data_IF_256585764674
#
_entry.id   IF_256585764674
#
_cell.length_a   1.000
_cell.length_b   1.000
_cell.length_c   1.000
_cell.angle_alpha   90.00
_cell.angle_beta   90.00
_cell.angle_gamma   90.00
#
_symmetry.space_group_name_H-M   'P 1'
#
loop_
_entity.id
_entity.type
_entity.pdbx_description
1 polymer ?
#
# COMPACT_ATOMS: atom_id res chain seq x y z
N UNK A 1 -10.49 20.30 14.39
CA UNK A 1 -9.04 20.29 13.99
C UNK A 1 -8.34 19.13 13.04
N UNK A 2 -8.39 19.88 11.51
CA UNK A 2 -8.67 19.04 10.80
C UNK A 2 -7.11 18.90 10.75
N UNK A 3 -6.60 18.04 10.71
CA UNK A 3 -4.76 17.01 10.97
C UNK A 3 -5.48 16.95 8.86
N UNK A 4 -4.80 18.11 8.48
CA UNK A 4 -4.85 17.75 6.75
C UNK A 4 -3.21 17.03 6.72
N UNK A 5 -3.68 15.63 6.28
CA UNK A 5 -2.29 14.98 6.05
C UNK A 5 -1.76 15.71 5.16
N UNK A 6 -0.41 16.05 5.29
CA UNK A 6 0.68 16.80 4.45
C UNK A 6 0.47 15.72 3.01
N UNK A 7 0.86 14.48 2.75
CA UNK A 7 0.62 13.63 1.73
C UNK A 7 -0.54 14.15 0.84
N UNK A 8 -1.91 13.91 1.43
CA UNK A 8 -3.10 14.05 1.13
C UNK A 8 -3.32 15.16 -0.15
N UNK A 9 -2.60 16.33 0.54
CA UNK A 9 -3.08 17.70 -0.03
C UNK A 9 -1.71 17.48 -1.21
N UNK A 10 -0.42 17.02 -0.75
CA UNK A 10 0.20 16.88 -1.96
C UNK A 10 -0.20 15.78 -3.23
N UNK A 11 -0.75 14.82 -3.11
CA UNK A 11 -1.18 14.07 -4.10
C UNK A 11 -2.48 14.49 -4.82
N UNK A 12 -3.13 15.27 -4.26
CA UNK A 12 -4.29 15.60 -4.63
C UNK A 12 -3.77 16.99 -5.56
N UNK A 13 -2.67 17.70 -5.39
CA UNK A 13 -2.18 19.61 -5.58
C UNK A 13 -1.34 18.47 -7.07
N UNK A 14 -0.71 17.00 -7.01
CA UNK A 14 0.04 16.54 -8.28
C UNK A 14 -1.05 16.13 -9.02
N UNK A 15 -2.71 15.77 -8.55
CA UNK A 15 -3.44 14.78 -9.77
C UNK A 15 -4.04 16.37 -10.18
N UNK A 16 -4.07 17.48 -9.51
CA UNK A 16 -4.46 19.06 -10.37
C UNK A 16 -3.92 19.23 -11.13
N UNK A 17 -2.51 18.88 -11.49
CA UNK A 17 -1.48 19.63 -12.21
C UNK A 17 -1.51 18.43 -13.36
N UNK A 18 -1.43 17.01 -12.83
CA UNK A 18 -1.32 15.97 -14.02
C UNK A 18 -3.14 15.81 -14.82
N UNK A 19 -3.67 17.01 -15.54
CA UNK A 19 -4.21 16.45 -16.67
C UNK A 19 -4.54 16.07 -17.54
N UNK A 20 -3.15 15.30 -18.36
CA UNK A 20 -2.79 14.30 -19.20
C UNK A 20 -2.82 13.38 -18.70
N UNK A 21 -2.52 12.49 -17.55
CA UNK A 21 -2.46 11.70 -16.22
C UNK A 21 -1.52 10.67 -17.24
N UNK A 22 -0.28 11.88 -17.44
CA UNK A 22 1.16 11.41 -17.90
C UNK A 22 2.02 10.78 -16.27
N UNK A 23 1.38 11.02 -15.20
CA UNK A 23 2.17 10.81 -14.30
C UNK A 23 3.61 12.01 -14.06
N UNK A 24 3.83 12.73 -14.36
CA UNK A 24 4.50 13.65 -14.66
C UNK A 24 4.20 14.96 -14.56
N UNK A 25 4.71 15.97 -13.57
CA UNK A 25 4.26 17.36 -13.60
C UNK A 25 5.42 18.30 -13.49
N UNK A 26 5.50 19.45 -13.98
CA UNK A 26 6.48 20.57 -13.79
C UNK A 26 6.69 20.86 -12.31
N UNK A 27 7.88 20.83 -12.13
CA UNK A 27 8.57 21.01 -10.80
C UNK A 27 8.17 22.81 -10.26
N UNK A 28 8.13 23.06 -11.41
CA UNK A 28 7.71 24.95 -11.42
C UNK A 28 6.42 24.96 -10.67
N UNK A 29 5.93 24.30 -11.21
CA UNK A 29 4.46 24.54 -11.64
C UNK A 29 3.49 23.73 -9.72
N UNK A 30 4.33 22.80 -9.77
CA UNK A 30 4.29 22.30 -8.51
C UNK A 30 4.47 22.71 -7.02
N UNK A 31 6.01 23.32 -7.04
CA UNK A 31 6.60 23.83 -6.36
C UNK A 31 5.25 25.70 -5.71
N UNK A 32 5.04 25.94 -7.45
CA UNK A 32 4.24 27.43 -6.91
C UNK A 32 2.89 27.06 -6.16
N UNK A 33 2.11 25.74 -6.67
CA UNK A 33 0.65 25.17 -5.94
C UNK A 33 1.22 25.10 -4.40
N UNK A 34 2.53 24.17 -4.15
CA UNK A 34 2.53 23.60 -2.50
C UNK A 34 2.97 25.18 -1.90
N UNK A 35 3.41 26.29 -2.57
CA UNK A 35 3.37 27.40 -1.54
C UNK A 35 2.42 28.07 -1.36
N UNK A 36 1.57 27.91 -2.77
CA UNK A 36 -0.09 28.60 -1.92
C UNK A 36 -0.85 28.26 -1.04
N UNK A 37 -0.77 26.68 -1.27
CA UNK A 37 -1.56 25.79 -0.61
C UNK A 37 -1.17 25.13 0.82
N UNK A 38 0.14 25.59 0.90
CA UNK A 38 0.89 25.14 2.25
C UNK A 38 1.93 26.51 2.83
N UNK A 39 1.53 27.37 3.11
CA UNK A 39 2.42 28.54 3.20
C UNK A 39 3.16 28.90 5.02
N UNK A 40 2.42 27.81 5.69
CA UNK A 40 3.00 27.68 6.85
C UNK A 40 3.89 26.22 7.36
N UNK A 41 3.80 24.81 6.85
CA UNK A 41 4.03 24.09 7.49
C UNK A 41 5.40 23.59 7.19
N UNK A 42 6.70 23.04 8.55
CA UNK A 42 7.59 22.53 8.07
C UNK A 42 8.19 21.76 7.32
N UNK A 43 7.26 20.93 6.51
CA UNK A 43 7.36 20.11 6.08
C UNK A 43 7.62 20.66 4.27
N UNK A 44 6.89 21.64 3.92
CA UNK A 44 6.88 22.47 2.69
C UNK A 44 8.23 22.85 2.68
N UNK A 45 9.42 23.40 3.84
CA UNK A 45 10.79 23.56 3.45
C UNK A 45 11.81 21.99 2.80
N UNK A 46 11.39 20.99 3.50
CA UNK A 46 11.85 19.53 3.22
C UNK A 46 11.27 19.60 1.80
N UNK A 47 10.59 19.46 1.49
CA UNK A 47 9.78 19.51 0.48
C UNK A 47 10.48 20.07 -0.77
N UNK A 48 10.69 21.28 -0.43
CA UNK A 48 11.38 21.58 -1.43
C UNK A 48 12.43 21.82 -1.86
N UNK A 49 13.20 21.33 -0.72
CA UNK A 49 14.78 20.96 -0.76
C UNK A 49 14.77 19.96 -1.68
N UNK A 50 14.25 18.88 -1.09
CA UNK A 50 14.32 17.82 -2.05
C UNK A 50 13.80 17.28 -3.27
N UNK A 51 12.75 18.20 -3.90
CA UNK A 51 12.27 18.47 -5.30
C UNK A 51 13.51 19.01 -5.58
N UNK A 52 13.76 20.04 -5.69
CA UNK A 52 14.71 20.44 -6.26
C UNK A 52 16.23 20.37 -6.42
N UNK A 53 16.58 19.14 -4.89
CA UNK A 53 17.76 18.27 -5.24
C UNK A 53 17.41 16.91 -6.48
N UNK A 54 16.33 16.70 -6.70
CA UNK A 54 16.00 15.54 -8.36
C UNK A 54 16.64 16.41 -9.17
N UNK A 55 17.40 15.50 -9.94
CA UNK A 55 17.75 16.07 -11.54
C UNK A 55 16.62 16.35 -12.72
N UNK A 56 15.90 17.09 -13.30
CA UNK A 56 15.10 17.23 -13.87
C UNK A 56 13.57 18.26 -13.49
N UNK A 57 13.04 18.85 -14.80
CA UNK A 57 12.39 19.71 -14.51
C UNK A 57 10.96 19.16 -14.52
N UNK A 58 10.78 18.31 -14.58
CA UNK A 58 9.93 17.06 -14.48
C UNK A 58 9.86 16.46 -13.44
N UNK A 59 8.94 16.15 -12.45
CA UNK A 59 8.51 15.23 -11.25
C UNK A 59 8.01 14.37 -11.63
N UNK A 60 8.21 12.99 -11.51
CA UNK A 60 7.34 11.76 -11.82
C UNK A 60 6.89 11.35 -10.39
N UNK A 61 5.35 10.61 -10.98
CA UNK A 61 4.56 10.36 -9.58
C UNK A 61 5.21 9.38 -8.22
N UNK A 62 6.22 8.80 -8.90
CA UNK A 62 6.94 8.07 -8.16
C UNK A 62 8.13 8.74 -7.43
N UNK A 63 8.67 9.55 -8.37
CA UNK A 63 9.59 10.63 -7.44
C UNK A 63 9.39 11.40 -6.31
N UNK A 64 8.10 11.63 -6.84
CA UNK A 64 7.61 12.89 -5.67
C UNK A 64 6.35 11.73 -4.52
N UNK A 65 6.20 11.21 -4.82
CA UNK A 65 5.64 9.75 -3.88
C UNK A 65 6.77 9.31 -2.87
N UNK A 66 8.07 8.77 -3.61
CA UNK A 66 9.35 8.99 -2.80
C UNK A 66 10.08 10.14 -1.84
N UNK A 67 9.58 11.51 -2.60
CA UNK A 67 9.67 12.55 -1.18
C UNK A 67 8.62 12.84 -0.17
N UNK A 68 7.48 12.54 -0.97
CA UNK A 68 6.14 12.41 0.65
C UNK A 68 6.24 11.37 1.39
N UNK A 69 6.94 10.36 0.92
CA UNK A 69 7.16 9.14 2.39
C UNK A 69 8.27 9.36 3.13
N UNK A 70 9.45 10.19 2.41
CA UNK A 70 10.73 10.80 3.15
C UNK A 70 9.89 11.85 4.17
N UNK A 71 8.91 12.45 4.50
CA UNK A 71 8.59 13.71 5.11
C UNK A 71 7.41 13.02 6.06
N UNK A 72 6.49 12.71 5.70
CA UNK A 72 5.23 11.78 5.94
C UNK A 72 5.30 10.93 5.72
N UNK A 73 5.81 9.50 6.94
CA UNK A 73 5.69 8.35 6.63
C UNK A 73 4.39 7.52 6.87
N UNK A 74 3.56 8.18 5.94
CA UNK A 74 2.26 7.91 6.15
C UNK A 74 1.85 6.26 6.23
N UNK A 75 1.48 5.35 7.42
CA UNK A 75 1.20 3.97 7.32
C UNK A 75 0.45 3.86 5.66
N UNK A 76 1.26 3.44 4.60
CA UNK A 76 0.90 3.13 3.79
C UNK A 76 -0.12 2.22 3.38
N UNK A 77 -1.25 3.65 2.99
CA UNK A 77 -2.44 2.79 2.81
C UNK A 77 -2.92 3.05 1.36
N UNK A 78 -3.41 2.04 0.40
CA UNK A 78 -3.85 1.42 -0.71
C UNK A 78 -3.54 1.71 -2.18
N UNK A 79 -2.57 1.67 -2.37
CA UNK A 79 -2.63 0.95 -4.22
C UNK A 79 -1.69 0.11 -4.27
N UNK A 80 -2.08 -1.47 -4.83
CA UNK A 80 -1.09 -2.28 -4.78
C UNK A 80 -0.19 -3.74 -3.47
N UNK A 81 -0.86 -3.47 -2.99
CA UNK A 81 -0.25 -5.02 -2.28
C UNK A 81 0.26 -5.79 -3.60
N UNK A 82 1.92 -5.59 -3.96
CA UNK A 82 2.56 -6.39 -4.96
C UNK A 82 2.40 -7.65 -4.30
N UNK A 83 2.34 -8.76 -5.55
CA UNK A 83 2.42 -10.48 -5.07
C UNK A 83 3.53 -10.72 -4.14
N UNK A 84 4.65 -10.15 -4.11
CA UNK A 84 5.59 -10.01 -3.18
C UNK A 84 5.07 -9.81 -1.62
N UNK A 85 4.74 -8.52 -1.51
CA UNK A 85 3.68 -8.84 -0.17
C UNK A 85 3.06 -9.59 0.32
N UNK A 86 2.39 -10.30 -0.72
CA UNK A 86 1.45 -11.19 -0.24
C UNK A 86 2.39 -12.90 -0.13
N UNK A 87 3.55 -12.80 -0.79
CA UNK A 87 4.38 -13.99 -0.61
C UNK A 87 5.05 -13.73 0.41
N UNK A 88 5.60 -12.08 0.92
CA UNK A 88 5.93 -12.41 2.37
C UNK A 88 5.10 -12.74 3.46
N UNK A 89 4.10 -12.26 3.20
CA UNK A 89 2.81 -12.43 4.11
C UNK A 89 2.83 -13.66 4.32
N UNK A 90 2.76 -14.90 3.44
CA UNK A 90 2.53 -16.42 3.56
C UNK A 90 3.49 -16.59 4.03
N UNK A 91 5.10 -16.23 3.60
CA UNK A 91 6.22 -16.93 4.40
C UNK A 91 6.30 -16.72 5.80
N UNK A 92 5.57 -15.42 6.41
CA UNK A 92 5.61 -14.66 7.68
C UNK A 92 4.38 -15.86 8.62
N UNK A 93 3.41 -16.60 8.17
CA UNK A 93 2.66 -17.15 8.14
C UNK A 93 2.81 -19.00 8.59
N UNK A 94 3.39 -19.04 7.30
CA UNK A 94 4.13 -20.86 7.29
C UNK A 94 5.31 -20.90 8.42
N UNK A 95 5.59 -21.17 9.52
CA UNK A 95 6.19 -21.42 10.50
C UNK A 95 6.94 -22.49 10.00
N UNK A 96 6.23 -23.53 9.46
CA UNK A 96 7.22 -24.64 9.34
C UNK A 96 8.06 -24.49 7.73
N UNK A 97 7.52 -23.27 7.09
CA UNK A 97 8.20 -23.58 5.82
C UNK A 97 7.34 -24.73 4.85
N UNK A 98 6.51 -25.22 5.17
CA UNK A 98 5.88 -26.40 4.50
C UNK A 98 5.63 -26.10 3.15
N UNK A 99 5.25 -24.69 2.68
CA UNK A 99 5.00 -24.12 0.84
C UNK A 99 3.11 -24.05 1.13
N UNK A 100 2.74 -24.19 2.64
CA UNK A 100 1.08 -24.73 2.73
C UNK A 100 1.04 -23.52 3.65
N UNK A 101 -0.24 -22.68 4.19
CA UNK A 101 -1.19 -22.67 5.22
C UNK A 101 -2.11 -23.45 5.83
N UNK A 102 -1.06 -24.26 7.09
CA UNK A 102 -2.39 -24.97 7.85
C UNK A 102 -3.38 -24.25 8.37
N UNK A 103 -4.58 -24.62 8.65
CA UNK A 103 -5.66 -23.85 10.02
C UNK A 103 -5.06 -23.35 11.50
N UNK A 104 -3.99 -24.42 11.64
CA UNK A 104 -3.26 -23.96 12.88
C UNK A 104 -2.11 -22.79 12.92
N UNK A 105 -1.32 -22.46 11.36
CA UNK A 105 -0.64 -21.88 11.32
C UNK A 105 -1.52 -20.56 11.47
N UNK A 106 -2.45 -19.93 10.69
CA UNK A 106 -3.81 -19.34 10.43
C UNK A 106 -3.69 -18.58 11.77
N UNK A 107 -4.63 -19.57 12.21
CA UNK A 107 -5.02 -19.27 13.75
C UNK A 107 -4.07 -18.68 14.57
N UNK A 108 -2.71 -19.28 14.34
CA UNK A 108 -1.93 -18.55 15.56
C UNK A 108 -1.51 -17.42 14.93
N UNK A 109 -1.88 -17.28 14.01
CA UNK A 109 -1.28 -15.82 13.37
C UNK A 109 -2.75 -14.59 14.28
N UNK A 110 -3.25 -14.68 14.12
CA UNK A 110 -4.57 -14.11 14.43
C UNK A 110 -4.92 -14.43 16.35
N UNK A 111 -4.19 -15.30 16.59
CA UNK A 111 -3.86 -15.00 17.84
C UNK A 111 -3.19 -14.34 18.60
N UNK A 112 -2.40 -13.12 17.97
CA UNK A 112 -1.66 -12.20 18.69
C UNK A 112 -2.27 -10.94 18.23
N UNK A 113 -3.44 -11.22 17.45
CA UNK A 113 -4.27 -10.04 16.92
C UNK A 113 -5.80 -9.96 17.92
N UNK A 114 -5.88 -8.63 18.40
CA UNK A 114 -7.00 -8.08 19.21
C UNK A 114 -8.19 -8.54 19.32
N UNK A 115 -8.62 -9.39 17.79
CA UNK A 115 -9.74 -9.83 17.34
C UNK A 115 -9.34 -11.24 16.99
N UNK A 116 -9.48 -12.34 18.35
CA UNK A 116 -8.78 -13.59 17.70
C UNK A 116 -9.90 -14.07 16.51
N UNK A 117 -9.89 -14.74 15.19
CA UNK A 117 -10.71 -15.48 14.85
C UNK A 117 -11.17 -17.21 15.16
N UNK A 118 -12.33 -17.36 15.08
CA UNK A 118 -12.82 -18.26 15.74
C UNK A 118 -12.40 -19.20 14.63
N UNK A 119 -11.74 -20.44 15.09
CA UNK A 119 -10.93 -21.56 14.18
C UNK A 119 -12.52 -22.37 13.01
N UNK A 120 -13.56 -22.15 13.33
CA UNK A 120 -14.38 -22.51 12.44
C UNK A 120 -14.48 -21.68 11.32
N UNK A 121 -14.17 -20.16 11.48
CA UNK A 121 -14.15 -19.18 10.76
C UNK A 121 -13.07 -19.44 9.50
N UNK A 122 -11.91 -19.71 10.02
CA UNK A 122 -11.05 -20.00 9.99
C UNK A 122 -10.70 -21.03 8.88
N UNK A 123 -11.05 -22.30 9.15
CA UNK A 123 -11.76 -23.54 8.15
C UNK A 123 -12.25 -23.27 7.27
N UNK A 124 -13.63 -22.51 7.42
CA UNK A 124 -15.19 -22.17 6.46
C UNK A 124 -13.84 -21.09 5.58
N UNK A 125 -12.80 -20.31 5.87
CA UNK A 125 -12.31 -19.46 5.15
C UNK A 125 -11.67 -20.05 4.29
N UNK A 126 -10.16 -20.90 4.48
CA UNK A 126 -9.54 -22.09 4.05
C UNK A 126 -10.34 -22.87 2.88
N UNK A 127 -11.56 -23.76 3.65
CA UNK A 127 -12.11 -24.06 2.61
C UNK A 127 -13.04 -23.57 1.60
N UNK A 128 -13.20 -22.41 1.54
CA UNK A 128 -13.41 -21.26 0.43
C UNK A 128 -12.31 -21.13 -0.72
N UNK A 129 -10.87 -21.20 -0.60
CA UNK A 129 -9.71 -21.27 -1.73
C UNK A 129 -9.21 -21.91 -1.82
N UNK A 130 -9.07 -23.41 -1.09
CA UNK A 130 -8.87 -24.35 -1.05
C UNK A 130 -9.64 -25.21 -1.79
N UNK A 131 -8.80 -24.90 -3.81
CA UNK A 131 -9.58 -25.72 -4.71
C UNK A 131 -9.13 -27.12 -4.96
N UNK A 132 -8.34 -27.34 -4.48
CA UNK A 132 -7.84 -28.64 -4.02
C UNK A 132 -8.39 -30.12 -3.37
N UNK A 133 -8.82 -29.05 -2.35
CA UNK A 133 -9.43 -29.94 -1.21
C UNK A 133 -8.50 -30.50 -0.23
N UNK A 134 -7.24 -30.14 0.05
CA UNK A 134 -6.28 -30.95 0.63
C UNK A 134 -6.50 -30.23 2.18
N UNK A 135 -7.38 -29.54 2.51
CA UNK A 135 -7.41 -28.45 3.85
C UNK A 135 -6.67 -27.85 4.64
N UNK A 136 -5.22 -27.36 3.36
CA UNK A 136 -4.72 -26.72 3.51
C UNK A 136 -4.46 -25.34 2.28
N UNK A 137 -3.54 -24.71 2.31
CA UNK A 137 -3.74 -23.32 1.18
C UNK A 137 -2.05 -23.40 0.96
N UNK A 138 -2.10 -23.47 -0.50
CA UNK A 138 -0.49 -23.61 -1.21
C UNK A 138 -0.92 -22.43 -1.40
N UNK A 139 0.58 -22.05 -1.52
CA UNK A 139 0.88 -20.60 -1.95
C UNK A 139 0.43 -19.89 -3.22
N UNK A 140 0.43 -20.67 -4.48
CA UNK A 140 -0.73 -20.82 -5.49
C UNK A 140 -1.78 -20.83 -5.36
N UNK A 141 -2.80 -21.37 -4.67
CA UNK A 141 -3.90 -21.03 -4.42
C UNK A 141 -4.49 -19.53 -3.66
N UNK A 142 -3.58 -19.19 -2.79
CA UNK A 142 -2.86 -17.99 -2.30
C UNK A 142 -3.07 -16.63 -3.43
N UNK A 143 -1.93 -16.87 -3.81
CA UNK A 143 -1.85 -15.70 -4.92
C UNK A 143 -2.78 -15.88 -6.15
N UNK A 144 -3.74 -16.96 -6.66
CA UNK A 144 -3.97 -17.07 -7.48
C UNK A 144 -5.96 -16.30 -6.75
N UNK A 145 -6.00 -16.42 -5.83
CA UNK A 145 -6.81 -15.88 -4.96
C UNK A 145 -7.27 -14.26 -4.72
N UNK A 146 -5.47 -14.23 -4.66
CA UNK A 146 -5.28 -12.82 -4.23
C UNK A 146 -5.29 -11.53 -5.49
N UNK A 147 -5.00 -12.43 -6.54
CA UNK A 147 -4.66 -11.64 -7.85
C UNK A 147 -6.82 -11.43 -8.77
N UNK A 148 -7.34 -12.57 -8.33
CA UNK A 148 -8.78 -12.95 -8.36
C UNK A 148 -9.73 -11.65 -7.33
N UNK A 149 -9.02 -11.35 -6.40
CA UNK A 149 -9.93 -10.15 -4.96
C UNK A 149 -9.31 -9.09 -5.84
N UNK A 150 -7.71 -8.58 -6.08
CA UNK A 150 -7.67 -7.46 -6.32
C UNK A 150 -7.96 -6.67 -7.06
N UNK A 151 -8.74 -7.71 -8.19
CA UNK A 151 -9.14 -7.08 -9.62
C UNK A 151 -10.95 -7.08 -9.44
N UNK A 152 -11.25 -7.15 -8.83
CA UNK A 152 -12.87 -6.72 -7.60
C UNK A 152 -13.20 -5.60 -7.32
N UNK A 153 -13.20 -4.28 -7.37
CA UNK A 153 -14.11 -3.32 -6.78
C UNK A 153 -14.91 -3.74 -6.01
N UNK A 154 -15.08 -3.78 -4.94
CA UNK A 154 -16.29 -4.23 -3.85
C UNK A 154 -17.33 -3.09 -4.38
N UNK A 155 -18.23 -3.40 -4.66
CA UNK A 155 -19.81 -2.91 -5.05
C UNK A 155 -20.75 -2.88 -3.81
#
# INVERSE_FOLDING_TARGET
MEDHDTAEICLRTFDDLDVDNAGQVYKVELCSRLADIMPADCNTRVLQDKLDSIPGQLITREEFQAVIDQIAPEPRSTAQVSQQDWIDLFHAIDVDQSGYLSVDEVHAIFADDPLPMPIELIKSWIGQFDTNNDGQLSLAEFLEFVDKTTNKPYL
#
